data_IF_609340527759
#
_entry.id   IF_609340527759
#
_cell.length_a   1.000
_cell.length_b   1.000
_cell.length_c   1.000
_cell.angle_alpha   90.00
_cell.angle_beta   90.00
_cell.angle_gamma   90.00
#
_symmetry.space_group_name_H-M   'P 1'
#
loop_
_entity.id
_entity.type
_entity.pdbx_description
1 polymer ?
#
# COMPACT_ATOMS: atom_id res chain seq x y z
N UNK A 1 -20.61 32.40 4.76
CA UNK A 1 -20.88 31.23 5.79
C UNK A 1 -20.74 30.15 4.70
N UNK A 2 -20.29 30.00 3.73
CA UNK A 2 -19.69 28.80 2.69
C UNK A 2 -18.68 27.61 2.54
N UNK A 3 -17.35 28.48 3.55
CA UNK A 3 -16.12 27.85 2.96
C UNK A 3 -16.01 26.41 3.87
N UNK A 4 -16.64 26.27 4.89
CA UNK A 4 -16.35 24.73 5.97
C UNK A 4 -16.67 23.76 5.45
N UNK A 5 -17.92 23.71 4.15
CA UNK A 5 -18.43 22.55 4.00
C UNK A 5 -17.65 21.49 2.95
N UNK A 6 -17.21 22.36 2.25
CA UNK A 6 -15.95 21.64 0.72
C UNK A 6 -14.95 20.45 1.25
N UNK A 7 -14.47 21.26 2.68
CA UNK A 7 -13.44 20.36 3.24
C UNK A 7 -13.49 19.04 4.27
N UNK A 8 -15.25 19.10 4.51
CA UNK A 8 -15.35 17.93 5.42
C UNK A 8 -15.32 17.04 3.93
N UNK A 9 -16.16 17.18 2.98
CA UNK A 9 -16.29 15.82 1.62
C UNK A 9 -14.95 15.68 1.34
N UNK A 10 -13.87 16.14 0.96
CA UNK A 10 -12.36 15.72 0.95
C UNK A 10 -11.75 15.44 1.89
N UNK A 11 -12.28 15.46 2.96
CA UNK A 11 -11.39 14.73 4.01
C UNK A 11 -12.09 13.19 4.02
N UNK A 12 -13.63 12.82 3.66
CA UNK A 12 -14.38 11.83 3.97
C UNK A 12 -14.04 10.95 3.00
N UNK A 13 -13.66 11.58 1.50
CA UNK A 13 -13.36 11.25 0.15
C UNK A 13 -11.63 10.27 0.49
N UNK A 14 -10.93 10.83 1.40
CA UNK A 14 -9.54 10.30 1.43
C UNK A 14 -9.78 9.39 2.61
N UNK A 15 -10.70 9.13 3.41
CA UNK A 15 -10.95 8.03 4.37
C UNK A 15 -11.14 6.96 3.39
N UNK A 16 -12.12 6.65 2.71
CA UNK A 16 -12.81 5.80 1.58
C UNK A 16 -11.81 5.23 0.88
N UNK A 17 -10.80 6.22 0.51
CA UNK A 17 -9.49 6.12 -0.52
C UNK A 17 -8.56 5.13 0.59
N UNK A 18 -8.20 5.50 1.90
CA UNK A 18 -7.33 4.86 2.64
C UNK A 18 -7.98 3.57 2.74
N UNK A 19 -9.22 3.15 3.21
CA UNK A 19 -9.77 1.85 3.24
C UNK A 19 -9.97 1.00 2.41
N UNK A 20 -10.07 1.19 1.25
CA UNK A 20 -9.78 0.30 0.11
C UNK A 20 -8.19 0.14 -0.42
N UNK A 21 -7.42 1.14 -0.34
CA UNK A 21 -6.51 1.21 -0.13
C UNK A 21 -4.96 -0.14 0.85
N UNK A 22 -6.14 0.19 1.56
CA UNK A 22 -5.50 -1.03 2.57
C UNK A 22 -5.75 -2.78 2.70
N UNK A 23 -7.26 -2.20 2.16
CA UNK A 23 -7.61 -3.94 1.70
C UNK A 23 -6.96 -4.29 0.90
N UNK A 24 -6.43 -3.72 -0.25
CA UNK A 24 -5.88 -3.75 -1.55
C UNK A 24 -4.62 -4.27 -1.54
N UNK A 25 -4.26 -3.57 -0.63
CA UNK A 25 -2.47 -4.07 -0.01
C UNK A 25 -2.13 -4.97 0.42
N UNK A 26 -3.16 -5.21 2.08
CA UNK A 26 -3.56 -6.71 2.53
C UNK A 26 -3.90 -8.06 1.69
N UNK A 27 -4.54 -7.56 0.73
CA UNK A 27 -4.96 -8.99 -0.46
C UNK A 27 -3.68 -9.26 -1.39
N UNK A 28 -3.02 -8.16 -1.40
CA UNK A 28 -1.74 -8.18 -2.43
C UNK A 28 -0.56 -9.00 -1.57
N UNK A 29 0.08 -8.71 -0.19
CA UNK A 29 0.16 -8.99 0.49
C UNK A 29 0.32 -10.51 0.88
N UNK A 30 -1.22 -10.82 1.22
CA UNK A 30 -1.39 -11.92 1.39
C UNK A 30 -0.78 -13.60 1.06
N UNK A 31 -1.05 -13.92 -0.12
CA UNK A 31 0.06 -14.78 -1.43
C UNK A 31 1.27 -14.87 -0.58
N UNK A 32 2.16 -13.84 -0.63
CA UNK A 32 3.63 -13.60 -0.61
C UNK A 32 3.80 -14.16 1.36
N UNK A 33 2.90 -13.12 1.85
CA UNK A 33 3.10 -14.16 3.58
C UNK A 33 2.69 -15.42 3.28
N UNK A 34 1.96 -15.95 3.07
CA UNK A 34 1.69 -17.61 3.03
C UNK A 34 2.59 -18.36 2.25
N UNK A 35 3.23 -17.93 1.13
CA UNK A 35 4.73 -18.53 0.66
C UNK A 35 6.13 -18.09 1.42
N UNK A 36 5.49 -17.53 2.31
CA UNK A 36 6.76 -17.05 3.33
C UNK A 36 8.06 -16.30 2.75
N UNK A 37 7.57 -15.17 1.86
CA UNK A 37 8.44 -14.50 0.68
C UNK A 37 8.70 -13.60 1.70
N UNK A 38 7.30 -13.42 2.76
CA UNK A 38 7.67 -11.93 3.35
C UNK A 38 7.51 -12.01 5.35
N UNK A 39 8.58 -11.84 6.13
CA UNK A 39 8.21 -11.67 7.45
C UNK A 39 7.10 -10.72 7.99
N UNK A 40 6.68 -11.22 9.19
CA UNK A 40 5.82 -10.29 9.75
C UNK A 40 5.79 -8.52 10.18
N UNK A 41 7.23 -8.45 10.08
CA UNK A 41 7.98 -6.55 10.13
C UNK A 41 7.76 -6.66 8.78
N UNK A 42 8.34 -7.01 7.67
CA UNK A 42 7.79 -6.51 5.88
C UNK A 42 6.74 -6.74 5.91
N UNK A 43 5.70 -7.50 5.73
CA UNK A 43 4.38 -7.24 6.18
C UNK A 43 4.12 -6.11 6.41
N UNK A 44 4.52 -5.29 7.97
CA UNK A 44 3.82 -4.08 8.50
C UNK A 44 4.45 -2.88 7.94
N UNK A 45 5.64 -2.81 7.53
CA UNK A 45 6.60 -1.90 6.58
C UNK A 45 5.93 -1.45 5.52
N UNK A 46 5.99 -2.84 4.33
CA UNK A 46 5.10 -2.62 3.05
C UNK A 46 3.86 -2.13 3.08
N UNK A 47 2.75 -2.82 3.93
CA UNK A 47 1.58 -2.35 4.44
C UNK A 47 1.66 -0.73 4.73
N UNK A 48 2.20 -0.26 5.76
CA UNK A 48 2.15 1.14 5.54
C UNK A 48 2.82 2.00 4.41
N UNK A 49 3.72 1.41 3.88
CA UNK A 49 4.63 2.26 2.84
C UNK A 49 3.92 2.57 1.72
N UNK A 50 2.98 1.14 1.32
CA UNK A 50 2.39 0.98 -0.09
C UNK A 50 1.23 1.91 0.71
N UNK A 51 0.60 1.94 1.42
CA UNK A 51 -0.69 2.94 1.94
C UNK A 51 -0.57 4.51 1.82
N UNK A 52 0.69 4.45 2.32
CA UNK A 52 1.10 5.82 1.94
C UNK A 52 1.62 6.44 1.17
N UNK A 53 2.06 5.76 0.26
CA UNK A 53 2.19 6.44 -1.28
C UNK A 53 0.97 6.17 -2.10
N UNK A 54 0.02 5.87 -1.44
CA UNK A 54 -1.38 5.72 -2.26
C UNK A 54 -2.08 7.30 -1.64
N UNK A 55 -2.08 6.82 -0.35
CA UNK A 55 -2.33 8.41 0.28
C UNK A 55 -1.63 9.46 -0.11
N UNK A 56 -0.77 9.90 -0.32
CA UNK A 56 -0.08 10.70 -1.18
C UNK A 56 -0.09 11.37 -2.29
N UNK A 57 -0.89 10.07 -3.26
CA UNK A 57 -0.54 9.90 -4.63
C UNK A 57 -1.87 11.55 -4.50
N UNK A 58 -1.17 12.46 -5.83
CA UNK A 58 -2.16 13.44 -6.41
C UNK A 58 -3.86 13.20 -6.69
N UNK A 59 -3.44 11.86 -7.63
CA UNK A 59 -4.59 11.18 -8.64
C UNK A 59 -5.83 10.81 -7.75
N UNK A 60 -6.12 10.67 -6.88
CA UNK A 60 -7.34 10.32 -5.84
C UNK A 60 -7.93 8.74 -6.77
N UNK A 61 -7.17 8.22 -7.60
CA UNK A 61 -7.17 6.44 -8.28
C UNK A 61 -6.38 5.54 -7.48
N UNK A 62 -7.24 4.59 -7.54
CA UNK A 62 -7.05 3.31 -6.38
C UNK A 62 -7.33 2.73 -7.82
N UNK A 63 -6.21 1.87 -8.11
CA UNK A 63 -5.61 0.77 -8.91
C UNK A 63 -5.34 -0.66 -8.61
N UNK A 64 -6.16 -1.78 -9.12
CA UNK A 64 -5.99 -2.84 -8.47
C UNK A 64 -4.52 -3.33 -8.22
N UNK A 65 -3.89 -3.52 -10.12
CA UNK A 65 -2.87 -3.60 -10.77
C UNK A 65 -1.49 -2.66 -9.72
N UNK A 66 -1.81 -1.44 -10.06
CA UNK A 66 -0.82 -0.92 -9.10
C UNK A 66 -0.54 -1.02 -8.25
N UNK A 67 -1.22 -1.25 -7.05
CA UNK A 67 -1.03 -1.53 -5.95
C UNK A 67 -0.65 -3.40 -5.78
N UNK A 68 -0.74 -3.97 -7.08
CA UNK A 68 -0.05 -5.46 -6.56
C UNK A 68 0.85 -4.70 -7.05
N UNK A 69 1.70 -4.43 -8.39
CA UNK A 69 2.80 -3.89 -8.54
C UNK A 69 3.00 -3.10 -7.60
N UNK A 70 3.22 -2.43 -6.87
CA UNK A 70 3.88 -1.72 -5.65
C UNK A 70 4.26 -2.79 -5.20
N UNK A 71 3.09 -3.79 -3.93
CA UNK A 71 3.75 -4.75 -3.38
C UNK A 71 4.44 -5.62 -3.45
N UNK A 72 4.50 -5.94 -4.88
CA UNK A 72 5.46 -6.98 -5.45
C UNK A 72 6.70 -6.48 -5.26
N UNK A 73 7.01 -4.74 -6.09
CA UNK A 73 8.30 -4.30 -6.03
C UNK A 73 8.77 -4.33 -5.08
N UNK A 74 8.15 -4.12 -3.51
CA UNK A 74 8.59 -4.12 -2.08
C UNK A 74 8.77 -5.29 -1.47
N UNK A 75 7.84 -6.47 -1.93
CA UNK A 75 8.68 -7.66 -1.58
C UNK A 75 9.86 -7.92 -2.16
N UNK A 76 9.70 -7.77 -3.64
CA UNK A 76 11.29 -8.43 -4.23
C UNK A 76 12.09 -7.64 -4.03
N UNK A 77 12.23 -5.99 -3.63
CA UNK A 77 13.43 -5.68 -3.02
C UNK A 77 13.41 -6.04 -1.49
N UNK A 78 12.57 -6.80 -0.42
CA UNK A 78 13.13 -7.02 0.91
C UNK A 78 13.12 -8.39 0.60
N UNK A 79 12.99 -9.63 -0.62
CA UNK A 79 13.51 -10.58 -1.13
C UNK A 79 15.06 -10.37 -1.07
N UNK A 80 15.28 -9.64 -2.01
CA UNK A 80 16.92 -9.42 -2.68
C UNK A 80 17.49 -8.83 -1.94
N UNK A 81 17.42 -7.89 -0.65
CA UNK A 81 18.19 -7.72 0.55
C UNK A 81 18.65 -8.88 1.43
N UNK A 82 17.37 -9.86 1.35
CA UNK A 82 17.77 -10.76 2.26
C UNK A 82 18.41 -11.96 1.74
N UNK A 83 18.44 -11.80 0.71
CA UNK A 83 19.64 -13.15 0.17
C UNK A 83 20.45 -12.09 -0.68
N UNK A 84 21.45 -11.32 -0.52
CA UNK A 84 22.48 -10.68 -1.09
C UNK A 84 23.25 -12.26 -1.73
N UNK A 85 22.85 -11.87 -3.10
CA UNK A 85 23.68 -12.61 -4.37
C UNK A 85 25.05 -12.99 -3.60
N UNK A 86 25.96 -13.37 -3.28
CA UNK A 86 27.37 -13.80 -2.98
C UNK A 86 28.11 -13.46 -4.27
N UNK A 87 28.49 -12.27 -4.45
CA UNK A 87 29.63 -12.04 -5.42
C UNK A 87 30.23 -11.05 -4.76
#
# INVERSE_FOLDING_TARGET
PGKKRRKKEEYMKKLHMQERAVEEVKLAIKPFYQKREVTKEEYKDILRKAVQKICHSKSGEINPVKVANLVKAYVDKYRHMRRPSLF
#
